data_IF_670634534994
#
_entry.id   IF_670634534994
#
_cell.length_a   1.000
_cell.length_b   1.000
_cell.length_c   1.000
_cell.angle_alpha   90.00
_cell.angle_beta   90.00
_cell.angle_gamma   90.00
#
_symmetry.space_group_name_H-M   'P 1'
#
loop_
_entity.id
_entity.type
_entity.pdbx_description
1 polymer ?
#
# COMPACT_ATOMS: atom_id res chain seq x y z
N UNK A 1 29.97 0.44 6.78
CA UNK A 1 28.99 1.74 5.89
C UNK A 1 28.58 0.42 4.83
N UNK A 2 27.38 0.29 4.44
CA UNK A 2 27.09 -0.37 3.36
C UNK A 2 27.19 -0.06 1.83
N UNK A 3 27.28 -0.71 1.15
CA UNK A 3 27.34 -0.01 -0.44
C UNK A 3 26.35 -1.05 -1.26
N UNK A 4 25.44 -0.31 -1.48
CA UNK A 4 24.46 -0.63 -2.74
C UNK A 4 24.79 -0.43 -3.93
N UNK A 5 25.11 -1.34 -4.65
CA UNK A 5 25.50 -1.11 -6.34
C UNK A 5 24.70 -2.02 -7.21
N UNK A 6 23.76 -0.71 -8.31
CA UNK A 6 23.03 -1.29 -9.23
C UNK A 6 23.29 -0.76 -10.85
N UNK A 7 24.75 -0.61 -11.03
CA UNK A 7 25.25 -0.30 -12.66
C UNK A 7 24.56 -1.24 -13.32
N UNK A 8 24.27 -2.75 -13.33
CA UNK A 8 24.32 -3.19 -14.20
C UNK A 8 22.74 -3.41 -14.75
N UNK A 9 22.48 -2.80 -15.54
CA UNK A 9 20.88 -2.48 -16.63
C UNK A 9 20.63 -3.03 -17.61
N UNK A 10 21.16 -4.24 -18.04
CA UNK A 10 20.12 -5.12 -19.21
C UNK A 10 20.55 -4.99 -20.66
N UNK A 11 21.01 -5.84 -21.37
CA UNK A 11 20.66 -5.50 -23.15
C UNK A 11 19.79 -5.61 -23.20
N UNK A 12 19.23 -5.02 -24.07
CA UNK A 12 17.70 -4.67 -24.76
C UNK A 12 17.36 -5.77 -25.33
N UNK A 13 16.56 -6.40 -25.52
CA UNK A 13 16.24 -7.61 -26.17
C UNK A 13 15.09 -6.76 -27.52
N UNK A 14 15.57 -6.27 -28.89
CA UNK A 14 14.91 -5.85 -30.08
C UNK A 14 13.35 -6.60 -30.50
N UNK A 15 12.79 -5.84 -29.72
CA UNK A 15 11.11 -6.54 -29.43
C UNK A 15 10.99 -6.05 -30.78
N UNK A 16 10.92 -4.17 -31.08
CA UNK A 16 10.49 -4.32 -32.52
C UNK A 16 10.65 -4.91 -33.77
N UNK A 17 12.00 -5.17 -33.96
CA UNK A 17 11.50 -6.46 -34.92
C UNK A 17 11.11 -7.21 -35.15
N UNK A 18 10.76 -8.28 -33.98
CA UNK A 18 9.74 -9.23 -33.46
C UNK A 18 8.69 -8.80 -33.96
N UNK A 19 7.97 -8.10 -33.48
CA UNK A 19 6.29 -7.55 -34.07
C UNK A 19 6.25 -7.26 -35.62
N UNK A 20 7.43 -7.11 -36.38
CA UNK A 20 7.09 -6.72 -37.49
C UNK A 20 7.16 -7.72 -38.36
N UNK A 21 7.63 -8.63 -37.79
CA UNK A 21 7.73 -10.55 -38.64
C UNK A 21 6.67 -11.22 -38.14
N UNK A 22 5.54 -10.74 -37.37
CA UNK A 22 4.69 -11.61 -36.98
C UNK A 22 3.67 -11.80 -37.76
N UNK A 23 2.70 -12.61 -38.11
CA UNK A 23 1.42 -13.04 -38.78
C UNK A 23 0.22 -12.07 -37.68
N UNK A 24 -0.31 -12.27 -38.61
CA UNK A 24 -1.95 -11.91 -36.94
C UNK A 24 -2.45 -12.71 -36.47
N UNK A 25 -1.91 -13.85 -36.69
CA UNK A 25 -2.08 -14.60 -35.14
C UNK A 25 -1.63 -14.60 -34.31
N UNK A 26 -0.06 -14.36 -34.68
CA UNK A 26 0.66 -14.57 -33.53
C UNK A 26 0.64 -12.53 -32.96
N UNK A 27 0.57 -11.78 -33.69
CA UNK A 27 0.06 -11.05 -33.04
C UNK A 27 -1.03 -11.02 -31.65
N UNK A 28 -2.19 -11.48 -31.98
CA UNK A 28 -2.75 -12.14 -31.30
C UNK A 28 -3.02 -12.86 -30.37
N UNK A 29 -2.56 -13.76 -30.68
CA UNK A 29 -1.68 -14.53 -29.23
C UNK A 29 -0.56 -13.20 -28.36
N UNK A 30 0.12 -12.85 -29.13
CA UNK A 30 0.81 -11.75 -28.03
C UNK A 30 0.23 -10.61 -27.32
N UNK A 31 -1.08 -10.46 -27.81
CA UNK A 31 -2.07 -9.34 -27.04
C UNK A 31 -2.19 -9.97 -25.99
N UNK A 32 -2.70 -10.94 -25.87
CA UNK A 32 -3.84 -11.60 -25.18
C UNK A 32 -1.96 -12.00 -23.75
N UNK A 33 -0.83 -12.62 -24.53
CA UNK A 33 0.03 -12.71 -23.49
C UNK A 33 0.11 -11.44 -22.82
N UNK A 34 0.98 -10.62 -22.94
CA UNK A 34 0.78 -9.09 -22.42
C UNK A 34 -0.38 -8.57 -22.09
N UNK A 35 -1.52 -9.04 -22.40
CA UNK A 35 -2.61 -8.69 -21.15
C UNK A 35 -2.78 -9.45 -20.08
N UNK A 36 -2.47 -10.53 -20.03
CA UNK A 36 -2.71 -11.56 -19.29
C UNK A 36 -1.23 -11.03 -17.81
N UNK A 37 -0.28 -11.01 -18.73
CA UNK A 37 1.01 -10.56 -17.58
C UNK A 37 0.64 -9.88 -17.40
N UNK A 38 -0.05 -8.34 -17.52
CA UNK A 38 -0.58 -7.24 -17.33
C UNK A 38 -1.63 -7.42 -15.84
N UNK A 39 -2.28 -8.34 -16.19
CA UNK A 39 -3.54 -8.61 -14.92
C UNK A 39 -2.81 -9.51 -14.35
N UNK A 40 -1.77 -10.49 -13.94
CA UNK A 40 -1.01 -11.34 -13.09
C UNK A 40 -0.50 -9.89 -12.63
N UNK A 41 0.76 -9.26 -12.95
CA UNK A 41 1.56 -8.14 -12.60
C UNK A 41 0.55 -7.15 -11.70
N UNK A 42 -0.56 -6.94 -11.67
CA UNK A 42 -1.75 -6.00 -11.20
C UNK A 42 -1.89 -6.34 -9.89
N UNK A 43 -2.67 -7.70 -10.45
CA UNK A 43 -2.65 -8.31 -9.00
C UNK A 43 -1.91 -8.16 -8.03
N UNK A 44 -0.49 -8.90 -8.37
CA UNK A 44 0.59 -9.23 -7.75
C UNK A 44 1.09 -7.93 -6.89
N UNK A 45 1.11 -6.30 -7.97
CA UNK A 45 0.92 -5.59 -7.16
C UNK A 45 0.19 -4.98 -5.77
N UNK A 46 -1.24 -5.40 -6.52
CA UNK A 46 -2.20 -5.05 -5.18
C UNK A 46 -2.06 -6.24 -3.99
N UNK A 47 -1.62 -7.51 -3.81
CA UNK A 47 -1.18 -8.55 -3.14
C UNK A 47 0.24 -7.43 -1.80
N UNK A 48 0.79 -6.85 -3.18
CA UNK A 48 1.97 -6.21 -2.54
C UNK A 48 2.07 -5.30 -1.89
N UNK A 49 1.04 -4.35 -2.11
CA UNK A 49 1.03 -3.27 -1.50
C UNK A 49 0.49 -3.28 -0.15
N UNK A 50 -0.48 -4.28 -0.34
CA UNK A 50 -0.89 -4.93 1.25
C UNK A 50 -0.51 -5.66 2.07
N UNK A 51 0.71 -6.46 1.39
CA UNK A 51 1.98 -7.01 1.89
C UNK A 51 2.71 -5.90 3.34
N UNK A 52 3.04 -4.67 1.90
CA UNK A 52 3.80 -3.39 2.76
C UNK A 52 2.79 -3.06 4.15
N UNK A 53 1.62 -3.07 3.36
CA UNK A 53 1.06 -1.95 5.10
C UNK A 53 0.98 -2.96 5.99
N UNK A 54 0.70 -4.26 5.94
CA UNK A 54 0.57 -5.35 6.90
C UNK A 54 1.76 -5.59 8.03
N UNK A 55 2.97 -5.23 7.00
CA UNK A 55 4.03 -5.51 7.68
C UNK A 55 4.92 -3.80 8.38
N UNK A 56 4.75 -2.98 7.70
CA UNK A 56 5.32 -1.35 7.95
C UNK A 56 3.93 -0.32 8.90
N UNK A 57 2.97 -0.65 8.70
CA UNK A 57 1.79 0.49 9.29
C UNK A 57 1.56 -0.05 10.22
N UNK A 58 0.41 -1.27 10.12
CA UNK A 58 -0.43 -2.41 10.83
C UNK A 58 0.05 -2.80 12.48
N UNK A 59 1.27 -2.90 12.68
CA UNK A 59 1.94 -2.92 13.90
C UNK A 59 2.10 -1.90 14.50
N UNK A 60 1.89 -0.25 14.06
CA UNK A 60 2.16 0.43 14.62
C UNK A 60 1.02 1.23 15.47
N UNK A 61 -0.08 1.10 14.43
CA UNK A 61 -1.77 1.05 15.12
C UNK A 61 -2.03 -0.03 15.48
N UNK A 62 -1.56 -1.08 15.66
CA UNK A 62 -2.45 -1.62 16.99
C UNK A 62 -1.77 -1.66 18.39
N UNK A 63 -0.25 -1.50 18.51
CA UNK A 63 0.84 -0.40 19.39
C UNK A 63 0.06 0.25 19.75
N UNK A 64 -0.44 1.35 19.16
CA UNK A 64 -0.76 2.70 20.08
C UNK A 64 -2.19 2.32 20.40
N UNK A 65 -3.03 1.62 19.57
CA UNK A 65 -4.56 1.07 19.90
C UNK A 65 -4.51 0.77 21.05
N UNK A 66 -3.42 -0.51 21.56
CA UNK A 66 -3.45 -1.40 22.85
C UNK A 66 -2.88 -0.29 23.76
N UNK A 67 -1.82 0.59 23.41
CA UNK A 67 -1.39 1.36 24.43
C UNK A 67 -2.10 2.53 25.19
N UNK A 68 -3.12 2.64 24.46
CA UNK A 68 -4.62 3.58 24.60
C UNK A 68 -5.60 3.29 25.48
N UNK A 69 -5.71 2.09 24.98
CA UNK A 69 -7.30 1.18 24.99
C UNK A 69 -8.27 1.42 23.62
N UNK A 70 -7.77 1.63 23.52
CA UNK A 70 -8.59 2.38 21.72
C UNK A 70 -9.28 0.68 20.91
N UNK A 71 -10.39 1.88 20.21
CA UNK A 71 -11.03 0.71 19.74
C UNK A 71 -9.97 0.78 17.90
N UNK A 72 -9.39 -0.12 17.61
CA UNK A 72 -9.06 -0.37 16.35
C UNK A 72 -9.75 -1.28 14.96
N UNK A 73 -10.12 -0.40 13.89
CA UNK A 73 -11.44 -1.13 12.85
C UNK A 73 -10.51 -0.81 11.27
N UNK A 74 -9.81 -1.91 10.98
CA UNK A 74 -9.88 -1.52 9.56
C UNK A 74 -10.35 -2.20 8.41
N UNK A 75 -11.21 -1.04 7.67
CA UNK A 75 -11.60 -0.97 6.76
C UNK A 75 -11.24 -1.45 5.83
N UNK A 76 -11.41 -2.85 4.47
CA UNK A 76 -10.96 -3.73 3.39
C UNK A 76 -11.15 -3.26 2.47
N UNK A 77 -12.27 -2.28 2.27
CA UNK A 77 -13.77 -2.25 1.10
C UNK A 77 -12.71 -2.45 -0.21
N UNK A 78 -12.21 -1.74 -0.78
CA UNK A 78 -11.28 -1.52 -2.03
C UNK A 78 -9.42 -1.51 -1.90
N UNK A 79 -9.23 -2.77 -2.27
CA UNK A 79 -7.57 -2.55 -2.51
C UNK A 79 -7.36 -1.59 -3.51
N UNK A 80 -6.33 -1.35 -3.36
CA UNK A 80 -5.58 -1.11 -2.41
C UNK A 80 -5.41 0.21 -1.30
N UNK A 81 -6.49 0.65 -1.25
CA UNK A 81 -6.77 2.08 0.05
C UNK A 81 -7.34 1.15 1.32
N UNK A 82 -6.51 1.21 2.21
CA UNK A 82 -7.09 1.03 3.36
C UNK A 82 -7.06 2.11 4.45
N UNK A 83 -8.30 1.65 5.11
CA UNK A 83 -8.86 2.73 5.88
C UNK A 83 -8.94 2.24 7.26
N UNK A 84 -8.09 3.31 7.81
CA UNK A 84 -8.19 2.35 9.56
C UNK A 84 -8.51 3.49 10.46
N UNK A 85 -9.39 3.22 11.38
CA UNK A 85 -10.08 3.87 12.40
C UNK A 85 -10.06 3.63 13.59
N UNK A 86 -9.05 4.38 14.35
CA UNK A 86 -9.01 4.26 15.88
C UNK A 86 -10.00 5.42 16.88
N UNK A 87 -10.87 4.58 17.70
CA UNK A 87 -11.77 5.26 18.34
C UNK A 87 -11.65 5.07 20.23
N UNK A 88 -11.74 6.31 20.80
CA UNK A 88 -11.45 6.02 22.16
C UNK A 88 -12.52 7.03 22.58
N UNK A 89 -13.22 6.43 23.86
CA UNK A 89 -14.45 7.48 24.73
C UNK A 89 -13.26 9.30 25.69
N UNK A 90 -12.04 8.46 25.94
CA UNK A 90 -11.33 9.49 26.78
C UNK A 90 -10.61 10.35 26.15
N UNK A 91 -10.39 10.27 24.68
CA UNK A 91 -9.55 11.14 23.54
C UNK A 91 -8.57 10.17 23.27
N UNK A 92 -7.79 10.85 21.93
CA UNK A 92 -6.75 10.37 21.34
C UNK A 92 -5.32 11.49 22.07
N UNK A 93 -4.30 10.74 22.63
CA UNK A 93 -3.15 11.83 22.89
C UNK A 93 -2.80 11.15 21.96
N UNK A 94 -1.33 11.88 21.15
CA UNK A 94 -0.08 11.17 20.58
C UNK A 94 0.89 12.41 20.96
N UNK A 95 1.80 11.28 21.67
CA UNK A 95 2.84 12.01 22.27
C UNK A 95 4.22 11.75 21.78
N UNK A 96 5.12 12.97 22.49
CA UNK A 96 6.44 12.38 21.81
C UNK A 96 7.21 10.74 21.66
N UNK A 97 6.47 10.33 23.04
CA UNK A 97 6.68 8.66 22.22
C UNK A 97 6.25 7.57 21.80
N UNK A 98 4.93 8.33 21.00
CA UNK A 98 4.33 7.32 20.02
C UNK A 98 5.12 7.50 18.76
N UNK A 99 6.38 7.01 18.62
CA UNK A 99 7.15 7.48 17.28
C UNK A 99 6.67 6.77 16.11
N UNK A 100 6.32 5.30 16.34
CA UNK A 100 5.63 4.82 15.07
C UNK A 100 4.43 5.26 14.97
N UNK A 101 3.45 5.96 15.85
CA UNK A 101 2.52 6.26 15.48
C UNK A 101 2.51 7.83 14.50
N UNK A 102 3.45 8.21 15.07
CA UNK A 102 3.55 9.51 13.93
C UNK A 102 4.34 9.05 12.45
N UNK A 103 4.60 8.41 12.56
CA UNK A 103 5.42 7.81 11.24
C UNK A 103 4.17 7.25 10.73
N UNK A 104 2.93 6.29 10.99
CA UNK A 104 2.16 6.10 10.20
C UNK A 104 1.11 7.61 10.11
N UNK A 105 0.98 8.16 11.14
CA UNK A 105 0.33 9.68 10.53
C UNK A 105 1.34 10.24 9.43
N UNK A 106 2.32 10.15 9.44
CA UNK A 106 3.09 10.79 7.77
C UNK A 106 3.00 10.08 6.84
N UNK A 107 2.47 8.63 6.61
CA UNK A 107 2.33 7.77 5.92
C UNK A 107 0.68 8.59 5.37
N UNK A 108 -0.39 8.58 5.59
CA UNK A 108 -1.09 8.68 5.84
C UNK A 108 -1.57 9.45 4.80
N UNK A 109 -2.35 9.26 3.69
CA UNK A 109 -2.71 10.14 2.20
C UNK A 109 -3.85 10.90 2.96
N UNK A 110 -4.84 10.54 4.07
CA UNK A 110 -5.53 11.35 4.48
C UNK A 110 -5.63 11.23 5.78
N UNK A 111 -5.93 12.19 6.79
CA UNK A 111 -6.64 12.05 7.92
C UNK A 111 -7.50 12.85 8.37
N UNK A 112 -8.53 11.95 9.03
CA UNK A 112 -9.02 12.84 9.64
C UNK A 112 -9.60 12.53 11.46
N UNK A 113 -9.67 13.84 11.63
CA UNK A 113 -9.77 14.04 13.44
C UNK A 113 -11.03 14.24 13.83
N UNK A 114 -11.98 13.91 14.54
CA UNK A 114 -13.50 13.56 15.07
C UNK A 114 -13.98 12.90 15.44
N UNK A 115 -15.17 13.45 15.69
CA UNK A 115 -16.46 12.47 16.78
C UNK A 115 -17.37 11.22 15.44
N UNK A 116 -17.01 9.95 16.13
CA UNK A 116 -17.86 9.07 15.17
C UNK A 116 -18.43 8.30 16.27
N UNK A 117 -19.86 7.74 16.45
CA UNK A 117 -20.87 7.09 17.02
C UNK A 117 -20.53 8.24 18.32
N UNK A 118 -20.16 9.31 18.80
CA UNK A 118 -20.17 10.16 19.87
C UNK A 118 -18.98 9.74 20.25
N UNK A 119 -18.01 9.36 20.06
CA UNK A 119 -16.60 8.99 20.21
C UNK A 119 -15.29 9.55 19.66
N UNK A 120 -14.43 10.65 20.04
CA UNK A 120 -13.50 10.76 19.78
C UNK A 120 -12.75 9.81 18.84
N UNK A 121 -12.25 10.16 17.50
CA UNK A 121 -11.71 9.28 16.48
C UNK A 121 -10.86 9.87 15.39
N UNK A 122 -9.88 8.86 15.32
CA UNK A 122 -8.69 9.11 14.46
C UNK A 122 -9.09 8.49 13.05
N UNK A 123 -9.38 8.85 12.16
CA UNK A 123 -9.17 7.86 10.57
C UNK A 123 -8.00 8.33 10.07
N UNK A 124 -7.67 7.30 9.45
CA UNK A 124 -6.13 7.70 8.84
C UNK A 124 -6.72 6.72 7.16
N UNK A 125 -6.26 7.06 6.07
CA UNK A 125 -6.51 5.95 4.72
C UNK A 125 -5.25 6.52 4.15
N UNK A 126 -4.66 5.09 3.69
CA UNK A 126 -3.62 4.78 2.90
C UNK A 126 -3.80 4.62 1.81
N UNK A 127 -3.30 5.32 0.62
CA UNK A 127 -3.31 4.65 -0.75
C UNK A 127 -1.86 3.72 -0.66
N UNK A 128 -1.75 2.21 -0.49
CA UNK A 128 -0.92 1.35 -0.56
C UNK A 128 0.11 1.34 -2.18
N UNK A 129 -0.48 1.69 -2.96
CA UNK A 129 0.12 1.63 -4.20
C UNK A 129 1.18 2.44 -4.25
N UNK A 130 1.19 3.72 -3.32
CA UNK A 130 2.41 4.44 -3.54
C UNK A 130 3.52 4.06 -2.50
N UNK A 131 3.58 2.84 -2.16
CA UNK A 131 4.30 2.32 -1.30
C UNK A 131 5.01 1.04 -2.10
N UNK A 132 4.89 0.69 -3.68
CA UNK A 132 5.04 -0.61 -4.19
C UNK A 132 5.72 0.06 -5.80
N UNK A 133 6.89 0.22 -5.63
CA UNK A 133 7.51 0.52 -7.36
C UNK A 133 8.30 -0.67 -7.50
#
# INVERSE_FOLDING_TARGET
METYDYTEGGAGCDISSQIDAMSARELQAAAEAIRAIRQTSAHARLDSSRAWFDAAILPALRDFAEMTASVLVIADQDRPIVNAVIRNSEGLDITGSCKCMKMALNLADHIYIGMEDGQPALSLVFDCQNYID
#
